data_IF_621253126899
#
_entry.id   IF_621253126899
#
_cell.length_a   1.000
_cell.length_b   1.000
_cell.length_c   1.000
_cell.angle_alpha   90.00
_cell.angle_beta   90.00
_cell.angle_gamma   90.00
#
_symmetry.space_group_name_H-M   'P 1'
#
loop_
_entity.id
_entity.type
_entity.pdbx_description
1 polymer ?
#
# COMPACT_ATOMS: atom_id res chain seq x y z
N UNK A 1 -10.91 -2.86 -8.75
CA UNK A 1 -11.41 -2.91 -10.47
C UNK A 1 -10.52 -2.21 -11.40
N UNK A 2 -10.50 -2.77 -12.49
CA UNK A 2 -9.62 -2.30 -13.53
C UNK A 2 -9.91 -1.23 -14.22
N UNK A 3 -10.50 0.17 -14.43
CA UNK A 3 -11.68 1.11 -14.72
C UNK A 3 -10.95 1.13 -16.53
N UNK A 4 -12.08 0.43 -17.29
CA UNK A 4 -11.39 0.12 -18.68
C UNK A 4 -11.47 1.42 -19.47
N UNK A 5 -10.07 1.45 -20.35
CA UNK A 5 -9.52 2.75 -21.08
C UNK A 5 -11.08 3.26 -22.12
N UNK A 6 -11.26 4.50 -22.43
CA UNK A 6 -11.84 5.14 -23.33
C UNK A 6 -11.77 5.17 -24.46
N UNK A 7 -12.02 4.53 -25.62
CA UNK A 7 -12.06 4.50 -27.26
C UNK A 7 -11.91 5.87 -27.57
N UNK A 8 -11.37 6.32 -28.37
CA UNK A 8 -10.80 7.10 -29.11
C UNK A 8 -12.62 8.01 -29.74
N UNK A 9 -13.37 7.30 -29.75
CA UNK A 9 -14.73 7.80 -30.32
C UNK A 9 -15.43 8.13 -29.32
N UNK A 10 -15.46 7.15 -28.47
CA UNK A 10 -16.42 7.83 -26.49
C UNK A 10 -15.73 8.95 -26.12
N UNK A 11 -14.19 9.15 -26.48
CA UNK A 11 -13.50 10.47 -25.73
C UNK A 11 -14.11 11.37 -26.58
N UNK A 12 -14.31 11.47 -27.66
CA UNK A 12 -14.71 12.64 -28.66
C UNK A 12 -15.92 12.78 -28.29
N UNK A 13 -16.60 11.88 -28.19
CA UNK A 13 -18.27 11.79 -28.13
C UNK A 13 -18.27 12.35 -27.04
N UNK A 14 -18.08 12.01 -25.79
CA UNK A 14 -18.10 12.69 -23.93
C UNK A 14 -17.50 13.90 -24.37
N UNK A 15 -16.54 14.40 -24.90
CA UNK A 15 -15.86 15.84 -25.06
C UNK A 15 -16.73 16.76 -26.08
N UNK A 16 -16.90 16.70 -27.07
CA UNK A 16 -18.37 17.04 -27.52
C UNK A 16 -19.31 17.59 -26.84
N UNK A 17 -20.10 16.85 -26.04
CA UNK A 17 -21.35 17.03 -25.53
C UNK A 17 -20.89 18.15 -24.23
N UNK A 18 -19.91 18.31 -23.44
CA UNK A 18 -19.47 18.54 -22.72
C UNK A 18 -19.14 20.19 -23.34
N UNK A 19 -18.91 20.36 -24.70
CA UNK A 19 -19.34 21.80 -25.55
C UNK A 19 -19.74 22.34 -25.58
N UNK A 20 -21.47 21.56 -25.29
CA UNK A 20 -22.70 22.36 -25.85
C UNK A 20 -22.94 23.21 -24.81
N UNK A 21 -22.53 24.35 -24.70
CA UNK A 21 -22.68 24.62 -23.32
C UNK A 21 -24.17 25.88 -23.62
N UNK A 22 -24.55 25.97 -24.84
CA UNK A 22 -25.96 26.87 -25.18
C UNK A 22 -26.87 26.19 -25.12
N UNK A 23 -26.60 24.55 -25.22
CA UNK A 23 -27.63 23.52 -24.91
C UNK A 23 -28.00 23.26 -23.43
N UNK A 24 -29.53 23.23 -23.31
CA UNK A 24 -30.23 23.32 -21.73
C UNK A 24 -29.25 21.71 -21.62
N UNK A 25 -29.16 21.88 -20.50
CA UNK A 25 -28.61 20.82 -19.29
C UNK A 25 -29.50 20.02 -19.46
N UNK A 26 -30.92 19.71 -19.14
CA UNK A 26 -31.66 18.35 -19.51
C UNK A 26 -31.45 17.52 -20.43
N UNK A 27 -31.39 18.01 -21.62
CA UNK A 27 -31.12 17.54 -22.94
C UNK A 27 -30.17 17.00 -23.11
N UNK A 28 -28.92 17.77 -22.77
CA UNK A 28 -27.06 17.26 -22.53
C UNK A 28 -27.11 16.05 -21.63
N UNK A 29 -28.58 15.92 -20.41
CA UNK A 29 -28.09 15.01 -19.79
C UNK A 29 -28.61 13.48 -19.95
N UNK A 30 -29.60 14.32 -20.65
CA UNK A 30 -30.89 12.65 -21.83
C UNK A 30 -30.09 12.02 -22.40
N UNK A 31 -29.15 12.84 -23.55
CA UNK A 31 -28.72 12.14 -24.48
C UNK A 31 -27.14 11.62 -23.82
N UNK A 32 -26.61 11.93 -22.33
CA UNK A 32 -25.51 10.99 -22.15
C UNK A 32 -26.63 10.32 -21.31
N UNK A 33 -27.53 9.89 -20.92
CA UNK A 33 -28.30 8.39 -20.41
C UNK A 33 -28.38 7.60 -21.33
N UNK A 34 -28.88 8.19 -22.76
CA UNK A 34 -29.07 7.08 -23.93
C UNK A 34 -27.80 6.84 -24.28
N UNK A 35 -26.82 7.37 -24.39
CA UNK A 35 -26.11 7.35 -25.24
C UNK A 35 -25.09 6.43 -24.17
N UNK A 36 -24.89 6.12 -23.37
CA UNK A 36 -24.01 5.59 -22.64
C UNK A 36 -24.56 4.60 -21.73
N UNK A 37 -24.46 3.42 -21.48
CA UNK A 37 -24.70 1.92 -20.40
C UNK A 37 -24.66 2.61 -19.50
N UNK A 38 -25.63 2.18 -18.56
CA UNK A 38 -25.23 2.19 -17.26
C UNK A 38 -23.81 1.30 -16.38
N UNK A 39 -23.36 0.65 -16.87
CA UNK A 39 -22.37 -0.23 -16.79
C UNK A 39 -21.48 0.47 -17.01
N UNK A 40 -21.45 1.79 -17.68
CA UNK A 40 -20.06 2.22 -18.22
C UNK A 40 -19.74 3.70 -17.67
N UNK A 41 -21.24 3.73 -16.82
CA UNK A 41 -21.44 5.18 -15.89
C UNK A 41 -19.98 5.71 -14.96
N UNK A 42 -19.35 4.78 -14.37
CA UNK A 42 -18.50 4.41 -13.35
C UNK A 42 -17.39 5.27 -14.00
N UNK A 43 -16.98 4.74 -15.48
CA UNK A 43 -15.89 4.57 -15.89
C UNK A 43 -15.60 6.01 -16.61
N UNK A 44 -17.10 6.59 -17.50
CA UNK A 44 -16.68 7.70 -18.15
C UNK A 44 -16.54 8.74 -16.68
N UNK A 45 -17.81 8.49 -15.66
CA UNK A 45 -17.67 9.65 -14.53
C UNK A 45 -16.07 9.58 -14.05
N UNK A 46 -15.62 8.57 -13.95
CA UNK A 46 -13.49 8.21 -13.83
C UNK A 46 -12.97 9.89 -14.44
N UNK A 47 -13.35 9.57 -15.77
CA UNK A 47 -12.87 10.24 -16.82
C UNK A 47 -13.28 11.69 -16.43
N UNK A 48 -14.47 12.08 -16.40
CA UNK A 48 -15.16 13.37 -16.27
C UNK A 48 -14.37 13.73 -15.01
N UNK A 49 -14.12 13.29 -13.83
CA UNK A 49 -13.41 13.67 -12.29
C UNK A 49 -12.19 14.16 -12.65
N UNK A 50 -11.05 13.27 -13.81
CA UNK A 50 -10.02 14.08 -14.31
C UNK A 50 -10.16 15.42 -15.09
N UNK A 51 -10.84 15.33 -15.79
CA UNK A 51 -10.88 16.92 -16.17
C UNK A 51 -11.13 17.82 -15.26
N UNK A 52 -11.79 17.76 -14.53
CA UNK A 52 -12.18 18.62 -13.08
C UNK A 52 -11.33 18.91 -12.23
N UNK A 53 -9.98 18.06 -11.68
CA UNK A 53 -8.97 18.47 -11.06
C UNK A 53 -8.24 19.55 -11.68
N UNK A 54 -7.98 19.65 -12.87
CA UNK A 54 -7.47 20.82 -13.47
C UNK A 54 -8.21 22.28 -13.52
N UNK A 55 -8.43 22.84 -13.45
CA UNK A 55 -9.06 24.40 -13.23
C UNK A 55 -8.67 24.73 -14.65
N UNK A 56 -7.34 24.47 -15.45
CA UNK A 56 -7.12 25.21 -17.10
C UNK A 56 -7.64 24.52 -17.67
N UNK A 57 -8.26 23.38 -17.69
CA UNK A 57 -8.83 22.43 -18.59
C UNK A 57 -9.94 22.80 -19.32
N UNK A 58 -10.68 22.77 -18.32
CA UNK A 58 -12.29 23.01 -18.61
C UNK A 58 -12.97 24.55 -18.11
N UNK A 59 -13.72 25.26 -19.27
CA UNK A 59 -14.25 26.75 -18.72
C UNK A 59 -15.16 26.04 -17.71
N UNK A 60 -15.46 27.25 -17.39
CA UNK A 60 -16.41 27.62 -15.90
C UNK A 60 -17.79 26.50 -16.41
N UNK A 61 -18.49 27.24 -17.39
CA UNK A 61 -19.70 26.92 -18.42
C UNK A 61 -19.21 24.59 -18.44
N UNK A 62 -18.38 25.03 -19.03
CA UNK A 62 -17.79 23.09 -19.10
C UNK A 62 -17.87 22.13 -17.88
N UNK A 63 -17.26 23.05 -16.75
CA UNK A 63 -17.12 22.30 -15.17
C UNK A 63 -18.30 22.10 -14.59
N UNK A 64 -19.85 23.32 -14.82
CA UNK A 64 -21.16 22.88 -14.55
C UNK A 64 -22.02 22.15 -14.94
N UNK A 65 -21.44 21.88 -16.73
CA UNK A 65 -22.42 20.79 -17.16
C UNK A 65 -21.58 19.56 -16.57
N UNK A 66 -20.27 19.02 -16.70
CA UNK A 66 -19.54 17.98 -15.54
C UNK A 66 -19.93 17.64 -14.18
N UNK A 67 -19.86 18.70 -13.25
CA UNK A 67 -20.86 18.52 -12.06
C UNK A 67 -22.51 17.76 -12.27
N UNK A 68 -23.42 18.40 -13.55
CA UNK A 68 -24.10 17.82 -13.85
C UNK A 68 -24.17 16.39 -14.13
N UNK A 69 -23.32 16.14 -14.92
CA UNK A 69 -23.31 15.12 -15.71
C UNK A 69 -23.01 13.64 -14.54
N UNK A 70 -21.91 14.32 -13.34
CA UNK A 70 -21.23 13.37 -12.29
C UNK A 70 -22.66 13.22 -11.50
N UNK A 71 -23.59 13.90 -11.08
CA UNK A 71 -24.52 13.95 -10.26
C UNK A 71 -25.82 13.50 -10.96
N UNK A 72 -26.14 13.57 -12.01
CA UNK A 72 -27.28 13.06 -12.51
C UNK A 72 -26.97 11.72 -13.05
N UNK A 73 -26.18 11.01 -13.81
CA UNK A 73 -25.63 9.82 -13.63
C UNK A 73 -26.09 8.95 -12.61
N UNK A 74 -26.33 8.80 -11.20
CA UNK A 74 -26.80 8.36 -10.38
C UNK A 74 -27.62 8.77 -9.47
N UNK A 75 -28.47 9.78 -10.37
CA UNK A 75 -29.99 10.11 -9.48
C UNK A 75 -30.60 9.71 -9.35
N UNK A 76 -31.00 7.90 -9.92
CA UNK A 76 -32.12 7.10 -9.08
C UNK A 76 -31.65 6.66 -8.04
N UNK A 77 -30.66 6.46 -7.86
CA UNK A 77 -29.84 6.19 -6.55
C UNK A 77 -29.87 6.74 -5.43
N UNK A 78 -29.39 6.40 -3.97
CA UNK A 78 -29.75 7.41 -3.05
C UNK A 78 -28.32 7.87 -2.84
N UNK A 79 -28.11 9.27 -2.90
CA UNK A 79 -27.18 10.31 -2.80
C UNK A 79 -25.79 9.53 -2.45
N UNK A 80 -26.20 9.25 -1.12
CA UNK A 80 -24.87 8.66 -0.71
C UNK A 80 -24.20 7.36 -1.27
N UNK A 81 -25.23 6.62 -2.50
CA UNK A 81 -24.67 5.21 -3.16
C UNK A 81 -23.61 6.04 -4.06
N UNK A 82 -23.57 7.59 -4.62
CA UNK A 82 -22.71 7.67 -5.85
C UNK A 82 -21.40 7.15 -5.33
N UNK A 83 -20.39 7.14 -5.79
CA UNK A 83 -18.89 6.85 -5.49
C UNK A 83 -18.17 8.21 -5.93
N UNK A 84 -18.95 9.19 -6.25
CA UNK A 84 -18.16 10.81 -6.71
C UNK A 84 -18.74 11.48 -5.54
N UNK A 85 -19.85 11.21 -4.71
CA UNK A 85 -20.39 12.52 -3.49
C UNK A 85 -19.54 12.97 -2.74
N UNK A 86 -18.57 12.10 -2.20
CA UNK A 86 -17.28 12.96 -1.37
C UNK A 86 -16.50 14.11 -1.80
N UNK A 87 -16.23 13.97 -3.15
CA UNK A 87 -15.91 14.88 -4.60
C UNK A 87 -16.38 16.28 -4.54
N UNK A 88 -17.74 15.38 -5.17
CA UNK A 88 -18.70 17.05 -5.15
C UNK A 88 -18.88 17.73 -3.81
N UNK A 89 -19.25 17.17 -3.09
CA UNK A 89 -19.38 18.19 -1.22
C UNK A 89 -18.23 18.28 -1.26
N UNK A 90 -16.73 18.12 -1.39
CA UNK A 90 -15.68 18.63 -1.00
C UNK A 90 -15.36 19.91 -1.98
N UNK A 91 -15.89 19.83 -3.16
CA UNK A 91 -16.01 20.99 -4.45
C UNK A 91 -17.05 21.94 -4.34
N UNK A 92 -17.89 21.57 -3.66
CA UNK A 92 -18.81 22.64 -2.91
C UNK A 92 -18.12 23.89 -1.75
N UNK A 93 -17.59 23.30 -0.82
CA UNK A 93 -16.79 23.79 -0.05
C UNK A 93 -15.35 24.36 0.08
N UNK A 94 -14.73 23.70 -1.04
CA UNK A 94 -13.37 24.33 -1.22
C UNK A 94 -13.31 25.97 -1.52
N UNK A 95 -12.56 26.42 -0.70
CA UNK A 95 -11.73 27.50 -0.43
C UNK A 95 -11.59 28.33 -2.45
N UNK A 96 -10.90 27.54 -2.99
CA UNK A 96 -10.21 27.34 -3.92
C UNK A 96 -11.54 27.63 -5.50
N UNK A 97 -12.59 26.94 -5.33
CA UNK A 97 -13.95 27.28 -6.04
C UNK A 97 -14.28 28.03 -6.37
N UNK A 98 -14.96 28.00 -7.86
CA UNK A 98 -15.47 29.78 -7.91
C UNK A 98 -16.51 29.45 -7.65
N UNK A 99 -17.47 30.98 -6.53
CA UNK A 99 -18.41 31.05 -6.18
C UNK A 99 -19.53 30.38 -6.88
N UNK A 100 -19.91 30.60 -8.24
CA UNK A 100 -21.49 30.18 -9.14
C UNK A 100 -20.53 28.63 -9.38
N UNK A 101 -19.47 27.91 -9.25
CA UNK A 101 -19.79 26.30 -8.99
C UNK A 101 -19.80 26.16 -7.94
N UNK A 102 -19.57 26.30 -6.81
CA UNK A 102 -20.21 26.03 -5.37
C UNK A 102 -21.93 26.17 -5.15
N UNK A 103 -22.34 27.29 -5.75
CA UNK A 103 -23.69 27.61 -5.98
C UNK A 103 -24.58 26.00 -6.37
N UNK A 104 -24.27 25.87 -7.66
CA UNK A 104 -24.60 24.97 -8.74
C UNK A 104 -24.40 23.75 -8.25
N UNK A 105 -23.28 23.64 -7.41
CA UNK A 105 -23.40 22.31 -7.16
C UNK A 105 -24.45 21.78 -5.57
N UNK A 106 -24.86 23.03 -4.63
CA UNK A 106 -25.63 22.83 -4.11
C UNK A 106 -26.91 22.87 -4.19
N UNK A 107 -27.22 23.82 -5.44
CA UNK A 107 -28.59 23.54 -6.24
C UNK A 107 -28.64 21.71 -6.73
N UNK A 108 -27.78 21.55 -7.26
CA UNK A 108 -28.10 20.44 -7.85
C UNK A 108 -28.09 19.11 -6.56
N UNK A 109 -27.44 19.31 -5.74
CA UNK A 109 -27.42 17.99 -4.86
C UNK A 109 -28.88 18.49 -3.78
N UNK A 110 -29.41 19.52 -4.42
CA UNK A 110 -30.95 19.85 -3.25
C UNK A 110 -30.66 20.30 -1.95
N UNK A 111 -30.17 20.93 -1.28
CA UNK A 111 -29.13 22.09 0.06
C UNK A 111 -30.31 22.95 -0.48
N UNK A 112 -30.18 23.56 -1.33
CA UNK A 112 -31.11 24.92 -1.89
C UNK A 112 -32.20 25.05 -1.13
N UNK A 113 -33.21 25.45 -0.71
CA UNK A 113 -34.72 25.73 -0.25
C UNK A 113 -35.37 26.40 -1.23
N UNK A 114 -34.56 26.87 -1.90
CA UNK A 114 -35.42 27.39 -2.94
C UNK A 114 -36.38 26.63 -3.88
N UNK A 115 -38.01 26.67 -3.97
CA UNK A 115 -39.04 25.87 -4.16
C UNK A 115 -39.20 25.43 -5.50
N UNK A 116 -38.61 25.49 -6.45
CA UNK A 116 -38.15 25.24 -7.79
C UNK A 116 -37.33 24.21 -7.98
N UNK A 117 -37.33 22.63 -7.78
CA UNK A 117 -36.80 21.41 -8.10
C UNK A 117 -35.46 21.65 -9.06
N UNK A 118 -35.35 20.59 -9.89
CA UNK A 118 -34.73 20.72 -10.96
C UNK A 118 -34.86 21.52 -12.07
N UNK A 119 -35.57 22.42 -11.90
CA UNK A 119 -35.98 23.43 -12.98
C UNK A 119 -34.91 24.45 -13.81
N UNK A 120 -33.75 24.84 -13.20
CA UNK A 120 -32.43 25.26 -13.57
C UNK A 120 -32.11 24.17 -14.81
N UNK A 121 -32.33 23.23 -15.10
CA UNK A 121 -31.34 22.14 -15.70
C UNK A 121 -32.19 22.55 -17.36
N UNK A 122 -33.40 23.16 -17.44
CA UNK A 122 -33.98 23.57 -18.52
C UNK A 122 -33.33 24.56 -19.32
N UNK A 123 -32.74 25.41 -18.32
CA UNK A 123 -31.12 26.30 -19.26
C UNK A 123 -30.74 25.78 -19.05
N UNK A 124 -29.76 26.35 -20.42
CA UNK A 124 -27.99 26.19 -20.66
C UNK A 124 -27.30 26.56 -19.50
N UNK A 125 -26.16 25.83 -19.31
CA UNK A 125 -25.19 26.42 -18.64
C UNK A 125 -24.55 27.94 -18.75
N UNK A 126 -24.25 28.67 -20.15
CA UNK A 126 -24.56 29.94 -19.97
C UNK A 126 -25.12 30.73 -19.75
N UNK A 127 -26.30 30.36 -19.84
CA UNK A 127 -27.52 31.49 -19.46
C UNK A 127 -27.27 31.75 -17.75
N UNK A 128 -27.20 30.18 -17.41
CA UNK A 128 -26.92 29.86 -15.83
C UNK A 128 -25.86 30.94 -15.06
N UNK A 129 -24.90 31.00 -15.74
CA UNK A 129 -23.19 31.63 -15.45
C UNK A 129 -24.43 33.33 -15.24
N UNK A 130 -24.90 33.96 -16.57
CA UNK A 130 -24.92 35.23 -17.02
C UNK A 130 -26.17 35.87 -16.04
N UNK A 131 -27.04 34.99 -15.25
CA UNK A 131 -28.21 35.12 -14.40
C UNK A 131 -27.43 34.87 -13.04
N UNK A 132 -26.48 34.62 -12.76
CA UNK A 132 -25.93 34.15 -11.57
C UNK A 132 -25.79 35.52 -10.56
N UNK A 133 -26.38 35.38 -9.05
CA UNK A 133 -26.15 36.60 -8.54
C UNK A 133 -25.49 35.53 -7.55
N UNK A 134 -24.03 36.12 -7.16
CA UNK A 134 -23.20 35.96 -5.73
C UNK A 134 -23.77 36.29 -4.75
N UNK A 135 -24.47 37.03 -4.54
CA UNK A 135 -25.35 37.75 -3.00
C UNK A 135 -26.21 37.23 -2.53
N UNK A 136 -26.98 36.04 -3.07
CA UNK A 136 -28.24 35.39 -3.04
C UNK A 136 -27.65 34.26 -2.17
N UNK A 137 -26.69 33.35 -2.34
CA UNK A 137 -26.30 32.11 -1.49
C UNK A 137 -25.10 31.91 -0.53
N UNK A 138 -26.60 31.35 0.10
CA UNK A 138 -25.20 30.94 1.61
C UNK A 138 -24.61 29.94 1.97
N UNK A 139 -23.21 29.84 1.98
CA UNK A 139 -23.16 28.37 1.83
C UNK A 139 -22.70 28.03 3.19
N UNK A 140 -23.26 26.44 3.06
CA UNK A 140 -22.89 25.89 4.29
C UNK A 140 -21.69 25.32 4.23
N UNK A 141 -21.54 25.04 6.15
CA UNK A 141 -20.47 24.25 6.37
C UNK A 141 -19.90 23.03 5.65
N UNK A 142 -18.49 22.42 5.32
CA UNK A 142 -18.18 21.45 4.89
C UNK A 142 -18.95 20.07 5.96
N UNK A 143 -18.86 20.14 6.97
CA UNK A 143 -19.76 19.40 7.85
C UNK A 143 -20.95 18.90 8.00
N UNK A 144 -21.76 20.20 7.82
CA UNK A 144 -23.22 19.79 8.03
C UNK A 144 -23.46 19.23 6.33
N UNK A 145 -22.40 19.76 5.39
CA UNK A 145 -22.57 18.75 3.88
C UNK A 145 -22.50 17.55 4.25
N UNK A 146 -21.34 16.92 4.79
CA UNK A 146 -20.92 15.43 5.07
C UNK A 146 -21.98 14.44 6.01
N UNK A 147 -22.29 15.34 6.74
CA UNK A 147 -23.20 14.55 7.86
C UNK A 147 -24.86 14.28 6.74
N UNK A 148 -25.21 15.12 6.49
CA UNK A 148 -26.36 15.26 5.47
C UNK A 148 -26.04 13.83 4.38
N UNK A 149 -24.91 13.96 3.63
CA UNK A 149 -24.82 12.80 2.42
C UNK A 149 -23.76 11.65 2.70
N UNK A 150 -23.58 11.53 4.01
CA UNK A 150 -22.98 10.39 4.51
C UNK A 150 -23.86 9.33 4.94
N UNK A 151 -23.76 8.11 4.29
CA UNK A 151 -24.35 6.76 5.04
C UNK A 151 -23.05 6.23 5.84
N UNK A 152 -23.55 5.81 7.32
CA UNK A 152 -22.11 5.74 8.40
C UNK A 152 -21.85 4.33 7.82
N UNK A 153 -21.56 3.72 6.63
CA UNK A 153 -21.17 2.34 5.96
C UNK A 153 -19.30 3.04 5.68
N UNK A 154 -19.39 3.74 5.06
CA UNK A 154 -18.11 4.00 4.30
C UNK A 154 -17.84 5.63 4.61
N UNK A 155 -16.84 6.29 5.50
CA UNK A 155 -15.83 7.01 5.58
C UNK A 155 -14.11 6.62 5.32
N UNK A 156 -14.49 6.01 3.90
CA UNK A 156 -13.33 5.84 3.43
C UNK A 156 -12.63 7.61 3.26
N UNK A 157 -11.60 8.33 3.52
CA UNK A 157 -11.58 9.41 2.61
C UNK A 157 -11.28 9.56 1.06
N UNK A 158 -11.70 9.81 0.32
CA UNK A 158 -11.79 10.13 -0.89
C UNK A 158 -10.16 10.15 -1.28
N UNK A 159 -9.66 9.13 -1.18
CA UNK A 159 -8.33 9.34 -2.21
C UNK A 159 -8.06 10.07 -3.30
N UNK A 160 -7.87 11.14 -3.75
CA UNK A 160 -7.85 11.53 -5.27
C UNK A 160 -6.75 10.05 -5.90
N UNK A 161 -7.70 9.74 -6.78
CA UNK A 161 -7.02 9.03 -7.30
C UNK A 161 -5.77 9.13 -8.21
N UNK A 162 -5.45 9.89 -7.94
CA UNK A 162 -4.31 10.62 -8.56
C UNK A 162 -3.01 11.80 -7.67
N UNK A 163 -3.47 12.09 -6.49
CA UNK A 163 -2.92 13.17 -5.89
C UNK A 163 -1.77 12.53 -4.87
N UNK A 164 -2.16 11.05 -4.67
CA UNK A 164 -1.47 10.23 -3.66
C UNK A 164 -0.58 9.46 -3.83
N UNK A 165 -0.62 9.08 -5.12
CA UNK A 165 0.19 8.00 -6.07
C UNK A 165 0.94 8.45 -7.04
N UNK A 166 1.21 9.96 -7.71
CA UNK A 166 1.40 10.22 -8.50
C UNK A 166 2.67 11.21 -8.40
N UNK A 167 4.02 11.16 -8.84
CA UNK A 167 5.46 11.67 -8.84
C UNK A 167 4.41 12.84 -9.86
N UNK A 168 4.33 13.88 -9.31
CA UNK A 168 4.38 15.53 -10.70
C UNK A 168 5.93 15.30 -11.72
N UNK A 169 5.64 14.68 -12.67
CA UNK A 169 6.06 14.62 -13.64
C UNK A 169 6.80 15.85 -14.37
N UNK A 170 5.55 17.11 -13.77
CA UNK A 170 5.78 18.30 -14.33
C UNK A 170 7.22 19.37 -14.07
N UNK A 171 8.46 18.91 -14.57
CA UNK A 171 9.42 19.53 -14.23
C UNK A 171 9.25 21.27 -14.52
N UNK A 172 9.68 21.91 -14.09
CA UNK A 172 9.78 23.77 -14.38
C UNK A 172 10.26 23.79 -15.19
N UNK A 173 10.36 24.40 -16.33
CA UNK A 173 10.99 25.14 -17.28
C UNK A 173 12.17 26.23 -17.00
N UNK A 174 13.77 25.58 -17.05
CA UNK A 174 14.40 25.89 -16.46
C UNK A 174 14.62 27.54 -16.99
N UNK A 175 14.33 27.42 -18.13
CA UNK A 175 14.47 29.43 -19.07
C UNK A 175 13.41 29.97 -18.54
N UNK A 176 12.01 29.91 -17.95
CA UNK A 176 11.24 30.67 -17.09
C UNK A 176 11.57 31.12 -15.71
N UNK A 177 11.83 32.14 -15.56
CA UNK A 177 12.08 33.00 -14.20
C UNK A 177 10.85 32.84 -13.13
N UNK A 178 11.74 32.76 -12.17
CA UNK A 178 11.07 32.27 -10.85
C UNK A 178 10.20 33.28 -10.49
N UNK A 179 9.88 34.78 -10.76
CA UNK A 179 9.46 35.20 -10.84
C UNK A 179 8.56 35.82 -12.13
N UNK A 180 8.52 34.62 -12.88
CA UNK A 180 7.53 34.56 -13.76
C UNK A 180 5.79 34.28 -13.24
N UNK A 181 4.81 35.64 -13.26
CA UNK A 181 3.43 35.35 -12.54
C UNK A 181 2.88 34.17 -13.80
N UNK A 182 2.49 33.03 -13.38
CA UNK A 182 1.54 32.08 -14.33
C UNK A 182 0.32 32.61 -14.32
N UNK A 183 -0.25 33.64 -13.74
CA UNK A 183 -1.43 34.11 -13.78
C UNK A 183 -1.74 35.55 -14.50
N UNK A 184 -0.38 35.85 -14.94
CA UNK A 184 -0.44 37.25 -15.69
C UNK A 184 -1.20 36.93 -16.64
N UNK A 185 -2.07 38.48 -16.97
CA UNK A 185 -2.72 38.64 -17.90
C UNK A 185 -1.69 38.94 -19.40
N UNK A 186 -0.85 38.46 -19.45
CA UNK A 186 -0.03 38.60 -20.85
C UNK A 186 0.13 37.61 -21.59
N UNK A 187 -0.25 36.60 -20.81
CA UNK A 187 -0.71 35.15 -21.32
C UNK A 187 -2.40 35.12 -22.00
N UNK A 188 -3.14 36.16 -21.22
CA UNK A 188 -4.76 35.72 -21.76
C UNK A 188 -5.03 36.04 -22.75
N UNK A 189 -5.48 35.30 -23.24
CA UNK A 189 -6.06 34.92 -24.88
C UNK A 189 -6.77 36.66 -25.61
N UNK A 190 -6.06 36.82 -26.72
CA UNK A 190 -6.63 37.82 -27.50
C UNK A 190 -7.84 37.56 -28.21
N UNK A 191 -9.38 38.25 -28.35
CA UNK A 191 -10.39 37.74 -28.74
C UNK A 191 -10.32 37.51 -30.09
N UNK A 192 -10.12 35.92 -30.60
CA UNK A 192 -10.24 35.53 -32.08
C UNK A 192 -9.05 34.87 -32.34
N UNK A 193 -8.11 34.39 -31.43
CA UNK A 193 -7.17 33.49 -31.66
C UNK A 193 -7.43 31.80 -30.74
N UNK A 194 -7.59 31.26 -31.85
CA UNK A 194 -7.57 29.98 -31.51
C UNK A 194 -6.72 29.16 -30.33
N UNK A 195 -6.62 28.87 -29.20
CA UNK A 195 -5.58 28.14 -28.22
C UNK A 195 -4.15 27.25 -28.88
N UNK A 196 -3.39 27.40 -29.34
CA UNK A 196 -1.94 26.59 -29.56
C UNK A 196 -1.78 26.54 -28.69
N UNK A 197 -1.87 24.87 -27.62
CA UNK A 197 -0.80 24.48 -26.67
C UNK A 197 0.40 23.69 -27.37
N UNK A 198 1.43 24.59 -27.58
CA UNK A 198 2.44 23.80 -28.68
C UNK A 198 1.50 23.81 -29.97
N UNK A 199 2.11 22.80 -30.70
CA UNK A 199 1.84 22.76 -32.15
C UNK A 199 0.41 22.24 -32.15
N UNK A 200 -0.08 21.96 -31.35
CA UNK A 200 -1.52 21.30 -31.22
C UNK A 200 -2.54 22.09 -30.84
N UNK A 201 -4.00 21.73 -31.15
CA UNK A 201 -5.18 22.00 -30.94
C UNK A 201 -5.39 21.99 -29.75
N UNK A 202 -6.00 22.40 -28.43
CA UNK A 202 -6.25 22.33 -27.28
C UNK A 202 -7.54 21.34 -27.43
N UNK A 203 -8.49 20.85 -27.62
CA UNK A 203 -9.36 19.92 -27.77
C UNK A 203 -9.01 18.66 -28.44
N UNK A 204 -7.97 18.45 -29.31
CA UNK A 204 -7.41 17.60 -29.53
C UNK A 204 -6.30 16.78 -28.76
N UNK A 205 -5.87 18.09 -27.99
CA UNK A 205 -5.17 17.53 -26.65
C UNK A 205 -5.71 17.31 -26.05
N UNK A 206 -7.09 17.14 -25.50
CA UNK A 206 -7.41 16.46 -24.24
C UNK A 206 -8.32 15.71 -24.55
N UNK A 207 -8.96 15.22 -26.08
CA UNK A 207 -9.90 13.90 -26.45
C UNK A 207 -8.27 13.10 -26.70
N UNK A 208 -6.76 13.34 -26.94
CA UNK A 208 -5.93 13.09 -27.11
C UNK A 208 -5.31 12.02 -25.36
N UNK A 209 -5.71 12.86 -24.71
CA UNK A 209 -5.43 12.52 -23.16
C UNK A 209 -6.44 12.01 -22.81
N UNK A 210 -7.40 11.54 -23.19
CA UNK A 210 -9.00 10.66 -22.59
C UNK A 210 -8.43 9.58 -23.58
N UNK A 211 -8.17 9.74 -24.58
CA UNK A 211 -8.23 8.25 -25.09
C UNK A 211 -6.34 7.71 -25.02
N UNK A 212 -5.77 8.28 -24.04
CA UNK A 212 -4.64 7.49 -23.51
C UNK A 212 -4.23 7.57 -22.28
N UNK A 213 -4.85 8.25 -21.38
CA UNK A 213 -4.83 7.78 -19.51
C UNK A 213 -5.66 6.81 -19.82
N UNK A 214 -4.45 5.38 -19.41
CA UNK A 214 -4.85 4.42 -18.69
C UNK A 214 -4.45 4.19 -17.15
N UNK A 215 -5.36 3.90 -16.32
CA UNK A 215 -5.46 3.51 -15.61
C UNK A 215 -4.79 1.84 -14.59
N UNK A 216 -4.35 1.70 -15.96
CA UNK A 216 -3.83 0.28 -15.64
C UNK A 216 -2.16 0.54 -15.20
N UNK A 217 -1.81 0.16 -14.32
CA UNK A 217 -0.61 0.44 -13.51
C UNK A 217 0.17 1.67 -13.06
N UNK A 218 -0.68 2.16 -12.11
CA UNK A 218 -0.69 3.08 -11.18
C UNK A 218 -0.28 2.22 -9.76
N UNK A 219 -1.44 1.21 -9.69
CA UNK A 219 -0.58 0.44 -8.59
C UNK A 219 0.78 -0.62 -8.67
N UNK A 220 1.79 0.06 -7.72
CA UNK A 220 2.93 -0.93 -7.59
C UNK A 220 2.75 -2.21 -8.00
N UNK A 221 3.17 -2.74 -8.87
CA UNK A 221 3.32 -3.85 -9.82
C UNK A 221 4.24 -4.52 -8.66
N UNK A 222 3.64 -5.54 -7.96
CA UNK A 222 4.16 -6.54 -6.65
C UNK A 222 4.72 -7.42 -7.23
N UNK A 223 6.24 -6.94 -8.14
CA UNK A 223 7.06 -7.96 -8.80
C UNK A 223 7.80 -8.92 -7.75
N UNK A 224 7.81 -10.09 -7.45
CA UNK A 224 8.77 -11.00 -6.90
C UNK A 224 10.06 -11.18 -7.87
N UNK A 225 10.88 -10.21 -7.85
CA UNK A 225 11.98 -10.90 -8.60
C UNK A 225 12.41 -12.09 -8.35
N UNK A 226 12.89 -12.77 -9.33
CA UNK A 226 13.09 -13.90 -9.00
C UNK A 226 14.71 -13.59 -8.19
N UNK A 227 15.26 -14.66 -7.32
CA UNK A 227 16.40 -14.72 -5.87
C UNK A 227 17.69 -14.56 -6.92
N UNK A 228 18.63 -13.83 -6.54
CA UNK A 228 19.83 -13.66 -7.49
C UNK A 228 20.59 -14.93 -7.44
N UNK A 229 20.79 -15.66 -9.19
CA UNK A 229 21.03 -16.54 -9.30
C UNK A 229 23.04 -16.72 -8.81
N UNK A 230 23.60 -17.26 -7.83
CA UNK A 230 24.47 -17.08 -6.90
C UNK A 230 25.42 -17.97 -8.35
N UNK A 231 26.94 -17.78 -8.58
CA UNK A 231 27.63 -18.54 -9.18
C UNK A 231 27.25 -20.19 -8.45
N UNK A 232 27.62 -20.98 -9.02
CA UNK A 232 27.64 -22.24 -8.73
C UNK A 232 29.49 -22.55 -7.84
N UNK A 233 29.66 -23.15 -6.81
CA UNK A 233 30.57 -23.09 -6.52
C UNK A 233 31.02 -24.42 -6.11
N UNK A 234 32.14 -24.83 -6.62
CA UNK A 234 32.62 -26.48 -6.63
C UNK A 234 32.20 -27.35 -5.20
N UNK A 235 32.00 -26.34 -4.29
CA UNK A 235 32.09 -27.39 -2.81
C UNK A 235 30.47 -27.24 -2.69
N UNK A 236 29.59 -26.99 -3.86
CA UNK A 236 28.14 -26.90 -3.39
C UNK A 236 27.32 -28.21 -4.38
N UNK A 237 28.15 -28.58 -5.08
CA UNK A 237 28.38 -29.66 -6.11
C UNK A 237 28.09 -31.23 -4.93
N UNK A 238 28.76 -30.75 -4.01
CA UNK A 238 28.58 -32.01 -2.83
C UNK A 238 26.76 -32.32 -2.56
N UNK A 239 26.22 -31.49 -2.63
CA UNK A 239 24.74 -31.02 -1.87
C UNK A 239 23.82 -31.55 -2.91
N UNK A 240 24.19 -31.92 -3.78
CA UNK A 240 23.48 -32.77 -5.60
C UNK A 240 23.66 -34.14 -5.20
N UNK A 241 24.69 -34.49 -4.55
CA UNK A 241 24.73 -35.77 -4.28
C UNK A 241 25.29 -36.13 -2.95
N UNK A 242 23.78 -36.33 -1.87
CA UNK A 242 24.53 -36.51 -0.65
C UNK A 242 24.97 -37.41 -0.11
N UNK A 243 24.78 -38.61 -1.38
CA UNK A 243 25.65 -40.17 -0.96
C UNK A 243 26.83 -40.75 -1.42
N UNK A 244 27.36 -39.45 -2.08
CA UNK A 244 28.63 -39.44 -2.56
C UNK A 244 28.84 -39.97 -3.45
N UNK A 245 28.29 -41.59 -3.57
CA UNK A 245 28.57 -42.31 -4.92
C UNK A 245 28.63 -41.95 -6.49
N UNK A 246 29.70 -42.32 -6.93
CA UNK A 246 29.84 -41.56 -8.08
C UNK A 246 28.82 -42.86 -9.31
N UNK A 247 28.26 -42.10 -10.16
CA UNK A 247 27.16 -42.62 -10.74
C UNK A 247 27.64 -44.17 -12.07
N UNK A 248 27.09 -45.17 -12.06
CA UNK A 248 28.10 -45.98 -12.36
C UNK A 248 29.17 -45.87 -14.17
N UNK A 249 27.88 -45.01 -14.98
CA UNK A 249 28.46 -44.19 -16.29
C UNK A 249 29.98 -43.24 -15.79
N UNK A 250 30.66 -43.00 -14.78
CA UNK A 250 31.37 -41.93 -14.45
C UNK A 250 32.63 -42.93 -13.47
N UNK A 251 32.79 -43.68 -13.19
CA UNK A 251 33.52 -45.01 -12.86
C UNK A 251 35.04 -44.76 -13.12
N UNK A 252 34.46 -44.79 -14.62
CA UNK A 252 36.02 -44.46 -15.20
C UNK A 252 36.69 -43.55 -15.37
N UNK A 253 35.90 -42.31 -15.14
CA UNK A 253 36.28 -41.32 -14.98
C UNK A 253 37.58 -40.81 -13.73
N UNK A 254 36.97 -41.21 -12.45
CA UNK A 254 36.71 -40.75 -11.31
C UNK A 254 38.37 -41.53 -11.09
N UNK A 255 38.72 -42.76 -11.49
CA UNK A 255 39.76 -43.72 -11.46
C UNK A 255 40.78 -42.40 -11.95
N UNK A 256 40.96 -41.79 -12.76
CA UNK A 256 41.88 -40.70 -13.58
C UNK A 256 41.99 -39.37 -12.23
N UNK A 257 41.02 -39.68 -11.43
CA UNK A 257 40.79 -38.10 -10.63
C UNK A 257 41.96 -38.54 -9.58
N UNK A 258 42.19 -39.43 -8.87
CA UNK A 258 42.97 -40.31 -7.93
C UNK A 258 42.17 -40.23 -6.28
N UNK A 259 40.80 -39.52 -6.85
CA UNK A 259 40.13 -39.68 -5.09
C UNK A 259 39.81 -40.94 -4.97
N UNK A 260 39.91 -41.23 -3.25
CA UNK A 260 39.96 -42.39 -2.78
C UNK A 260 38.42 -42.78 -2.38
N UNK A 261 37.75 -43.33 -2.74
CA UNK A 261 36.24 -44.21 -2.55
C UNK A 261 36.28 -44.11 -0.78
N UNK A 262 37.09 -43.47 -0.06
CA UNK A 262 36.47 -43.47 1.56
C UNK A 262 36.66 -41.98 1.14
N UNK A 263 36.73 -41.60 0.78
CA UNK A 263 36.78 -39.97 0.64
C UNK A 263 35.52 -39.18 1.20
N UNK A 264 34.42 -40.00 0.73
CA UNK A 264 33.26 -39.45 1.09
C UNK A 264 32.36 -39.21 2.26
N UNK A 265 31.95 -37.63 2.37
CA UNK A 265 31.23 -37.00 3.20
C UNK A 265 30.18 -38.20 4.35
N UNK A 266 30.57 -38.32 4.99
CA UNK A 266 29.92 -39.53 5.99
C UNK A 266 28.30 -38.72 6.59
N UNK A 267 26.86 -39.27 6.31
CA UNK A 267 26.08 -38.26 6.22
C UNK A 267 25.51 -38.16 7.71
N UNK A 268 26.16 -37.02 8.35
CA UNK A 268 26.18 -37.22 9.84
C UNK A 268 24.46 -36.19 10.03
N UNK A 269 23.59 -37.15 10.76
CA UNK A 269 22.76 -35.99 11.13
C UNK A 269 22.45 -35.66 12.37
N UNK A 270 21.89 -34.69 13.06
CA UNK A 270 21.90 -34.05 14.13
C UNK A 270 20.78 -35.43 15.16
N UNK A 271 21.02 -36.05 15.89
CA UNK A 271 20.22 -37.02 16.05
C UNK A 271 19.91 -36.22 17.51
N UNK A 272 20.11 -34.94 17.84
CA UNK A 272 19.04 -34.19 18.50
C UNK A 272 18.23 -33.30 18.30
N UNK A 273 18.29 -32.96 16.78
CA UNK A 273 16.87 -32.66 16.01
C UNK A 273 15.14 -33.15 16.90
N UNK A 274 14.23 -32.40 17.22
CA UNK A 274 13.05 -33.20 17.51
C UNK A 274 13.47 -34.19 18.41
N UNK A 275 14.22 -34.04 19.03
CA UNK A 275 14.45 -34.64 20.70
C UNK A 275 13.54 -33.91 21.68
N UNK A 276 12.65 -34.94 22.42
CA UNK A 276 11.70 -33.97 23.64
C UNK A 276 12.33 -33.27 24.48
N UNK A 277 11.74 -32.39 24.31
CA UNK A 277 12.86 -31.39 25.41
C UNK A 277 11.41 -30.85 26.74
N UNK A 278 10.55 -31.41 26.20
CA UNK A 278 9.98 -31.97 27.79
C UNK A 278 10.39 -31.70 29.08
N UNK A 279 10.95 -32.93 29.19
CA UNK A 279 11.98 -33.54 30.87
C UNK A 279 13.06 -32.01 30.65
N UNK A 280 13.27 -31.56 29.80
CA UNK A 280 14.28 -30.43 29.69
C UNK A 280 13.67 -29.04 30.28
N UNK A 281 12.32 -29.11 29.99
CA UNK A 281 11.16 -27.72 30.53
C UNK A 281 11.21 -27.90 32.11
N UNK A 282 10.66 -28.91 32.78
CA UNK A 282 10.82 -28.97 34.23
C UNK A 282 11.70 -27.96 34.86
N UNK A 283 13.17 -28.96 34.41
CA UNK A 283 14.11 -28.48 35.14
C UNK A 283 15.01 -26.81 34.31
N UNK A 284 14.91 -26.52 33.42
CA UNK A 284 14.70 -25.31 33.10
C UNK A 284 13.36 -23.72 33.74
N UNK A 285 12.57 -24.64 34.39
CA UNK A 285 11.44 -23.81 35.09
C UNK A 285 12.06 -23.74 36.54
N UNK A 286 12.85 -24.94 36.90
CA UNK A 286 13.55 -25.10 38.53
C UNK A 286 14.58 -24.25 38.53
N UNK A 287 14.91 -23.71 36.91
CA UNK A 287 16.47 -23.30 37.18
C UNK A 287 15.89 -21.48 37.14
N UNK A 288 14.88 -21.36 36.40
CA UNK A 288 14.28 -19.98 36.28
C UNK A 288 13.62 -19.47 37.66
N UNK A 289 13.77 -20.70 38.03
CA UNK A 289 13.53 -20.10 39.70
C UNK A 289 14.31 -20.11 40.37
N UNK A 290 15.42 -21.11 40.55
CA UNK A 290 16.48 -20.43 41.68
C UNK A 290 17.52 -19.30 41.22
N UNK A 291 17.37 -18.83 39.95
CA UNK A 291 17.78 -17.57 39.43
C UNK A 291 17.17 -16.26 40.14
N UNK A 292 15.98 -16.37 40.32
CA UNK A 292 14.86 -15.49 41.30
C UNK A 292 14.93 -15.32 42.67
N UNK A 293 15.36 -17.22 43.58
CA UNK A 293 15.42 -16.81 45.00
C UNK A 293 15.65 -18.30 45.06
N UNK A 294 15.88 -18.29 46.52
CA UNK A 294 16.17 -19.89 46.62
C UNK A 294 15.41 -21.12 47.10
N UNK A 295 15.61 -21.85 46.41
CA UNK A 295 14.63 -23.22 46.07
C UNK A 295 14.08 -23.47 47.38
N UNK A 296 12.97 -24.32 47.23
CA UNK A 296 12.50 -25.14 48.64
C UNK A 296 13.28 -26.51 48.83
N UNK A 297 14.23 -27.14 49.71
CA UNK A 297 14.48 -28.19 49.88
C UNK A 297 13.85 -29.65 48.94
N UNK A 298 12.81 -29.64 48.94
CA UNK A 298 12.30 -30.78 48.40
C UNK A 298 12.38 -30.31 46.48
N UNK A 299 12.68 -29.12 46.04
CA UNK A 299 12.89 -28.69 44.96
C UNK A 299 14.37 -28.94 44.22
N UNK A 300 14.83 -28.61 45.53
CA UNK A 300 16.49 -28.78 45.33
C UNK A 300 16.86 -30.66 45.05
N UNK A 301 15.81 -31.38 45.89
CA UNK A 301 16.22 -33.33 45.84
C UNK A 301 15.40 -33.25 44.32
N UNK A 302 14.87 -33.02 43.97
CA UNK A 302 14.29 -32.98 42.62
C UNK A 302 14.87 -32.82 41.38
N UNK A 303 15.59 -31.63 41.70
CA UNK A 303 16.84 -31.07 40.15
C UNK A 303 17.91 -32.05 40.65
N UNK A 304 18.44 -32.20 41.28
CA UNK A 304 19.78 -33.17 41.62
C UNK A 304 19.34 -34.99 41.23
N UNK A 305 17.90 -35.00 41.49
CA UNK A 305 17.55 -36.55 41.55
C UNK A 305 17.54 -36.65 39.54
N UNK A 306 17.08 -35.40 38.74
CA UNK A 306 16.88 -35.43 37.75
C UNK A 306 18.10 -35.30 36.61
N UNK A 307 18.63 -34.67 37.56
CA UNK A 307 20.68 -34.05 36.64
C UNK A 307 21.22 -35.77 37.12
N UNK A 308 21.52 -36.34 38.00
CA UNK A 308 21.75 -37.79 38.06
C UNK A 308 21.09 -39.03 37.49
N UNK A 309 19.95 -38.75 36.80
CA UNK A 309 19.92 -39.49 36.02
C UNK A 309 20.15 -38.89 34.64
N UNK A 310 19.92 -37.85 34.12
CA UNK A 310 20.68 -37.55 33.14
C UNK A 310 21.23 -36.00 32.84
N UNK A 311 22.77 -36.21 33.15
CA UNK A 311 23.62 -35.40 33.16
C UNK A 311 23.66 -34.43 31.64
N UNK A 312 22.53 -34.54 30.67
CA UNK A 312 23.11 -33.92 29.70
C UNK A 312 21.82 -32.70 29.46
N UNK A 313 20.88 -33.05 30.45
CA UNK A 313 19.56 -31.83 30.81
C UNK A 313 20.49 -30.25 30.56
N UNK A 314 21.58 -30.53 31.47
CA UNK A 314 22.14 -29.14 32.38
C UNK A 314 22.43 -28.49 30.46
N UNK A 315 22.80 -29.17 29.38
CA UNK A 315 22.96 -28.29 28.03
C UNK A 315 21.55 -27.33 27.74
N UNK A 316 20.20 -28.00 28.23
CA UNK A 316 18.59 -27.86 28.04
C UNK A 316 18.04 -26.56 28.78
N UNK A 317 18.90 -26.23 29.92
CA UNK A 317 18.72 -25.60 31.07
C UNK A 317 18.78 -24.17 30.78
N UNK A 318 19.04 -23.95 29.81
CA UNK A 318 18.62 -22.37 29.25
C UNK A 318 19.79 -21.12 29.79
N UNK A 319 20.75 -21.91 30.63
CA UNK A 319 21.99 -21.23 31.79
C UNK A 319 22.84 -20.46 30.83
N UNK A 320 22.50 -19.41 30.72
CA UNK A 320 23.54 -18.12 30.55
C UNK A 320 24.74 -17.97 31.11
N UNK A 321 25.95 -17.86 30.43
CA UNK A 321 27.23 -16.90 31.38
C UNK A 321 26.99 -15.61 32.33
N UNK A 322 25.83 -15.33 31.97
CA UNK A 322 25.19 -13.78 32.90
C UNK A 322 24.54 -13.94 34.10
N UNK A 323 23.64 -15.33 33.96
CA UNK A 323 22.59 -15.70 34.89
C UNK A 323 23.22 -16.28 35.92
N UNK A 324 24.80 -16.82 35.69
CA UNK A 324 25.37 -17.85 36.89
C UNK A 324 25.98 -17.22 37.86
N UNK A 325 26.30 -15.47 38.29
CA UNK A 325 26.25 -15.11 39.27
C UNK A 325 25.04 -15.37 40.34
N UNK A 326 23.65 -14.95 39.11
CA UNK A 326 22.74 -15.03 40.30
C UNK A 326 22.21 -16.30 41.04
N UNK A 327 22.15 -16.85 40.16
CA UNK A 327 22.38 -18.54 40.77
C UNK A 327 23.18 -18.83 41.85
N UNK A 328 24.66 -18.68 41.57
CA UNK A 328 25.41 -18.98 42.84
C UNK A 328 25.14 -18.56 44.03
N UNK A 329 24.82 -17.04 43.83
CA UNK A 329 23.92 -15.97 45.42
C UNK A 329 23.06 -16.59 46.05
N UNK A 330 22.11 -17.33 44.89
CA UNK A 330 20.61 -17.29 45.28
C UNK A 330 20.71 -18.75 46.06
N UNK A 331 21.69 -19.95 45.60
CA UNK A 331 21.36 -21.36 45.74
C UNK A 331 23.16 -21.98 45.17
N UNK A 332 24.00 -21.79 46.26
CA UNK A 332 24.94 -22.29 45.90
C UNK A 332 25.26 -23.45 45.61
N UNK A 333 24.77 -24.48 46.65
CA UNK A 333 25.24 -26.49 46.24
C UNK A 333 24.54 -26.63 44.72
N UNK A 334 23.00 -25.69 44.13
CA UNK A 334 22.83 -26.21 42.77
C UNK A 334 24.07 -25.96 41.94
N UNK A 335 24.91 -24.80 41.85
CA UNK A 335 25.16 -24.50 41.35
C UNK A 335 27.00 -24.68 41.00
N UNK A 336 27.26 -25.02 41.81
CA UNK A 336 28.16 -26.48 42.35
C UNK A 336 28.22 -27.70 41.43
N UNK A 337 26.93 -28.34 41.73
CA UNK A 337 26.89 -29.64 40.65
C UNK A 337 26.38 -29.50 39.22
N UNK A 338 25.70 -27.89 38.98
CA UNK A 338 25.83 -27.90 37.45
C UNK A 338 27.11 -28.01 36.84
N UNK A 339 27.73 -26.76 37.60
CA UNK A 339 29.36 -26.47 37.07
C UNK A 339 30.07 -27.77 36.72
N UNK A 340 30.37 -28.78 37.88
CA UNK A 340 30.97 -30.10 37.95
C UNK A 340 30.41 -30.91 36.89
N UNK A 341 29.30 -31.31 36.44
CA UNK A 341 28.22 -31.56 35.44
C UNK A 341 29.16 -31.49 33.96
N UNK A 342 28.78 -29.68 33.75
CA UNK A 342 29.46 -28.77 32.53
C UNK A 342 31.41 -28.84 32.61
N UNK A 343 32.10 -29.39 33.64
CA UNK A 343 33.60 -29.47 33.16
C UNK A 343 33.88 -30.87 33.04
N UNK A 344 33.21 -31.64 33.52
CA UNK A 344 33.55 -33.13 32.92
C UNK A 344 33.11 -33.65 31.74
N UNK A 345 32.68 -32.22 30.61
CA UNK A 345 31.59 -33.24 29.47
C UNK A 345 33.36 -32.11 28.72
N UNK A 346 32.85 -33.59 27.13
CA UNK A 346 33.89 -33.16 26.50
C UNK A 346 33.98 -32.36 25.24
N UNK A 347 32.79 -31.44 25.77
CA UNK A 347 31.86 -30.58 24.70
C UNK A 347 32.95 -29.31 24.53
N UNK A 348 33.17 -28.77 25.92
CA UNK A 348 33.73 -27.45 26.07
C UNK A 348 35.11 -27.39 25.41
N UNK A 349 35.84 -28.60 25.17
CA UNK A 349 37.33 -28.15 25.09
C UNK A 349 37.38 -27.62 23.66
N UNK A 350 36.74 -27.70 22.32
CA UNK A 350 36.53 -27.07 21.70
C UNK A 350 35.92 -25.45 21.02
N UNK A 351 35.26 -25.20 21.89
CA UNK A 351 34.40 -23.75 21.85
C UNK A 351 35.54 -22.96 22.67
N UNK A 352 35.88 -22.71 23.48
CA UNK A 352 37.34 -22.32 23.79
C UNK A 352 38.45 -21.21 22.81
N UNK A 353 38.50 -21.82 20.97
CA UNK A 353 38.67 -21.74 20.13
C UNK A 353 38.95 -20.89 19.66
N UNK A 354 37.15 -20.43 19.05
CA UNK A 354 36.51 -19.38 18.60
C UNK A 354 35.44 -18.72 19.18
N UNK A 355 36.09 -18.31 20.52
CA UNK A 355 35.73 -16.95 20.73
C UNK A 355 35.68 -15.82 19.80
N UNK A 356 35.08 -15.89 18.70
CA UNK A 356 35.11 -14.07 17.96
C UNK A 356 33.80 -14.53 18.14
N UNK A 357 33.14 -14.14 18.15
CA UNK A 357 31.05 -12.97 18.37
C UNK A 357 30.36 -14.44 17.12
N UNK A 358 29.52 -14.94 18.12
CA UNK A 358 28.16 -15.49 17.85
C UNK A 358 27.20 -15.22 18.65
N UNK A 359 26.43 -14.13 18.98
CA UNK A 359 25.45 -13.37 19.41
C UNK A 359 23.78 -14.91 18.92
N UNK A 360 24.17 -15.43 19.84
CA UNK A 360 23.18 -16.47 19.88
C UNK A 360 21.58 -16.01 20.93
N UNK A 361 21.21 -15.22 20.13
CA UNK A 361 19.88 -14.54 20.07
C UNK A 361 18.78 -15.71 19.15
N UNK A 362 18.48 -16.80 20.41
CA UNK A 362 17.49 -17.57 19.95
C UNK A 362 15.90 -16.77 20.28
N UNK A 363 15.75 -15.57 19.77
CA UNK A 363 14.24 -15.18 19.71
C UNK A 363 13.83 -14.79 18.74
N UNK A 364 12.67 -15.34 17.82
CA UNK A 364 11.64 -15.43 17.21
C UNK A 364 10.79 -14.00 17.42
N UNK A 365 11.85 -12.83 17.28
CA UNK A 365 10.95 -11.56 17.01
C UNK A 365 10.04 -11.30 16.28
N UNK A 366 8.59 -11.40 15.84
CA UNK A 366 7.62 -11.42 15.14
C UNK A 366 7.72 -10.09 14.86
N UNK A 367 7.66 -9.71 13.50
CA UNK A 367 7.26 -8.26 12.70
C UNK A 367 6.49 -7.13 14.02
N UNK A 368 7.11 -5.62 14.15
CA UNK A 368 5.86 -4.64 14.12
C UNK A 368 7.08 -3.80 14.18
N UNK A 369 7.14 -2.75 12.90
CA UNK A 369 7.21 -1.33 12.99
C UNK A 369 8.36 -0.67 11.77
N UNK A 370 7.21 -0.49 10.75
CA UNK A 370 7.47 0.42 9.82
C UNK A 370 7.47 1.84 10.44
N UNK A 371 8.57 2.96 10.24
CA UNK A 371 8.54 4.17 10.35
C UNK A 371 9.36 4.57 9.48
#
# INVERSE_FOLDING_TARGET
MSIRKLSFEESRSLYSLIKQDQRPLNEILSEFKSTIPHSRHYTFCSYLLILLQDNKVLTTTERLIVFALLVEAYSSQNPASNPFISFIINASCHEGSTKIEKAFILQLLGVDVSHNGKEFLKQSASDYVTRFDPSLNDFPSLDQLKQQFSDKVNQEPYHHLFKDGFVKNVVPDPDVPPNCDTDSSEFDQRPGTQPKLGTGNKDEAVVGLLSNISLEGLNPHWIRPLPPRLPILDGELVWVNPNGKPFPSMVNAFQLVGVNPNDYPELMWDNGMCVDTSRGAAVRDLIAKAQKGALAPVQQEQFLLELARDPKVVYHCGLTPRKLPELVENNPLIAVEILTNLIKSPDISDTCQYGHESTFNGSCEQAYNSS
#
